data_IF_963147517130
#
_entry.id   IF_963147517130
#
_cell.length_a   1.000
_cell.length_b   1.000
_cell.length_c   1.000
_cell.angle_alpha   90.00
_cell.angle_beta   90.00
_cell.angle_gamma   90.00
#
_symmetry.space_group_name_H-M   'P 1'
#
loop_
_entity.id
_entity.type
_entity.pdbx_description
1 polymer ?
#
# COMPACT_ATOMS: atom_id res chain seq x y z
N UNK A 1 -3.21 -4.67 -8.23
CA UNK A 1 -2.05 -5.21 -7.30
C UNK A 1 -2.29 -5.69 -5.87
N UNK A 2 -2.44 -7.02 -5.48
CA UNK A 2 -2.47 -6.44 -3.81
C UNK A 2 -1.09 -7.46 -3.44
N UNK A 3 -1.03 -6.59 -2.02
CA UNK A 3 0.09 -6.94 -1.54
C UNK A 3 1.13 -6.50 -2.11
N UNK A 4 1.99 -5.59 -1.72
CA UNK A 4 3.29 -5.02 -2.38
C UNK A 4 3.97 -4.56 -1.25
N UNK A 5 5.28 -3.55 -1.40
CA UNK A 5 6.49 -3.32 -0.72
C UNK A 5 5.97 -3.06 0.64
N UNK A 6 4.64 -1.91 0.70
CA UNK A 6 3.80 -1.66 1.89
C UNK A 6 3.83 -2.30 3.01
N UNK A 7 3.26 -4.01 2.03
CA UNK A 7 2.28 -4.21 3.19
C UNK A 7 3.27 -5.63 3.80
N UNK A 8 4.67 -6.18 2.75
CA UNK A 8 5.84 -6.88 3.29
C UNK A 8 7.04 -5.59 4.57
N UNK A 9 6.35 -4.68 4.23
CA UNK A 9 7.13 -3.52 5.43
C UNK A 9 6.44 -3.29 7.03
N UNK A 10 5.34 -3.11 6.28
CA UNK A 10 4.39 -3.06 7.49
C UNK A 10 4.47 -4.11 8.40
N UNK A 11 4.02 -5.05 7.97
CA UNK A 11 4.29 -6.95 8.66
C UNK A 11 5.44 -6.38 9.08
N UNK A 12 6.96 -6.47 8.66
CA UNK A 12 8.34 -6.43 9.30
C UNK A 12 8.04 -5.55 10.10
N UNK A 13 7.94 -4.34 10.17
CA UNK A 13 7.95 -3.29 11.37
C UNK A 13 7.11 -3.49 12.56
N UNK A 14 5.72 -4.21 12.38
CA UNK A 14 4.47 -4.19 13.18
C UNK A 14 5.79 -5.82 13.81
N UNK A 15 6.08 -6.86 13.49
CA UNK A 15 6.80 -7.66 14.30
C UNK A 15 7.70 -7.61 15.25
N UNK A 16 8.96 -6.69 14.40
CA UNK A 16 10.24 -6.24 14.73
C UNK A 16 9.91 -5.75 16.16
N UNK A 17 8.95 -4.50 16.16
CA UNK A 17 8.05 -3.48 17.23
C UNK A 17 7.04 -4.09 18.44
N UNK A 18 6.91 -5.72 18.28
CA UNK A 18 5.95 -5.99 18.66
C UNK A 18 5.22 -5.95 19.76
N UNK A 19 6.58 -5.83 20.80
CA UNK A 19 6.23 -5.39 22.38
C UNK A 19 7.04 -3.82 22.30
N UNK A 20 7.09 -3.12 21.75
CA UNK A 20 8.00 -1.55 21.32
C UNK A 20 7.01 -1.00 20.99
N UNK A 21 7.21 0.76 21.56
CA UNK A 21 6.83 1.95 20.66
C UNK A 21 7.41 1.48 18.97
N UNK A 22 6.88 2.39 18.40
CA UNK A 22 6.84 2.18 16.37
C UNK A 22 8.10 2.86 16.39
N UNK A 23 9.04 3.13 15.10
CA UNK A 23 10.59 4.20 15.14
C UNK A 23 9.99 5.37 15.06
N UNK A 24 11.05 6.60 15.04
CA UNK A 24 10.46 7.60 14.81
C UNK A 24 10.04 8.05 13.15
N UNK A 25 9.19 9.30 12.89
CA UNK A 25 8.50 8.81 12.10
C UNK A 25 9.66 9.07 10.63
N UNK A 26 10.93 9.86 11.21
CA UNK A 26 11.88 9.97 10.21
C UNK A 26 12.81 8.91 10.02
N UNK A 27 12.35 7.86 10.44
CA UNK A 27 13.35 6.25 10.22
C UNK A 27 12.95 5.91 8.79
N UNK A 28 14.47 5.19 8.65
CA UNK A 28 14.71 5.09 7.03
C UNK A 28 13.79 4.06 6.72
N UNK A 29 13.52 3.10 7.58
CA UNK A 29 12.18 2.23 7.45
C UNK A 29 11.16 2.73 7.17
N UNK A 30 10.64 3.42 7.04
CA UNK A 30 9.17 4.21 6.26
C UNK A 30 9.57 4.73 5.09
N UNK A 31 10.90 5.10 4.51
CA UNK A 31 11.12 5.62 3.24
C UNK A 31 10.94 4.69 1.97
N UNK A 32 10.20 4.86 0.54
CA UNK A 32 10.34 4.26 -0.19
C UNK A 32 11.71 3.82 -0.79
N UNK A 33 11.88 2.63 -1.19
CA UNK A 33 12.82 1.79 -1.62
C UNK A 33 13.36 2.22 -3.53
N UNK A 34 14.76 3.12 -3.39
CA UNK A 34 14.81 3.81 -4.56
C UNK A 34 15.01 2.91 -5.81
N UNK A 35 15.24 1.32 -5.97
CA UNK A 35 14.99 0.29 -6.92
C UNK A 35 13.82 -0.38 -6.79
N UNK A 36 12.44 0.28 -6.58
CA UNK A 36 11.13 -0.48 -6.64
C UNK A 36 10.15 0.95 -7.17
N UNK A 37 9.28 0.63 -7.85
CA UNK A 37 8.37 1.42 -8.43
C UNK A 37 7.32 1.81 -8.02
N UNK A 38 7.62 3.09 -7.41
CA UNK A 38 6.54 3.59 -6.87
C UNK A 38 4.83 3.13 -7.45
N UNK A 39 3.70 2.79 -6.66
CA UNK A 39 2.41 3.24 -7.49
C UNK A 39 2.19 4.30 -7.27
N UNK A 40 1.30 4.43 -8.54
CA UNK A 40 0.17 6.23 -8.17
C UNK A 40 -1.05 6.03 -7.50
N UNK A 41 -1.53 4.75 -6.99
CA UNK A 41 -2.47 5.19 -5.87
C UNK A 41 -2.24 3.83 -4.92
N UNK A 42 -2.25 4.17 -3.76
CA UNK A 42 -2.05 3.29 -2.87
C UNK A 42 -3.42 2.95 -2.07
N UNK A 43 -4.02 2.34 -1.45
CA UNK A 43 -5.45 1.89 -0.96
C UNK A 43 -5.18 1.16 -0.08
N UNK A 44 -5.46 1.58 1.23
CA UNK A 44 -5.28 0.79 2.26
C UNK A 44 -7.32 0.83 3.31
N UNK A 45 -7.44 -0.18 2.90
CA UNK A 45 -9.37 -0.61 3.06
C UNK A 45 -8.90 -0.65 5.03
N UNK A 46 -9.60 0.15 5.81
CA UNK A 46 -9.73 0.39 7.12
C UNK A 46 -10.62 -0.39 7.50
N UNK A 47 -11.04 -1.35 7.83
CA UNK A 47 -12.12 -2.34 8.60
C UNK A 47 -12.19 -1.94 10.28
N UNK A 48 -13.34 -2.02 10.79
CA UNK A 48 -13.80 -1.75 12.13
C UNK A 48 -13.27 -2.85 12.77
N UNK A 49 -13.20 -2.73 13.85
CA UNK A 49 -12.80 -4.28 14.76
C UNK A 49 -13.58 -5.14 15.34
N UNK A 50 -14.91 -4.68 14.82
CA UNK A 50 -16.23 -5.37 15.13
C UNK A 50 -16.95 -6.53 14.27
N UNK A 51 -15.97 -6.26 13.38
CA UNK A 51 -16.38 -7.39 12.15
C UNK A 51 -15.26 -8.38 11.69
N UNK A 52 -14.71 -8.97 13.45
CA UNK A 52 -13.79 -10.47 13.70
C UNK A 52 -14.53 -11.15 12.93
N UNK A 53 -15.61 -11.81 12.38
CA UNK A 53 -15.67 -13.01 11.67
C UNK A 53 -15.04 -13.39 10.79
N UNK A 54 -14.52 -12.00 9.63
CA UNK A 54 -13.38 -12.82 8.85
C UNK A 54 -11.82 -12.90 9.36
N UNK A 55 -11.62 -12.93 10.20
CA UNK A 55 -9.98 -13.18 11.02
C UNK A 55 -9.97 -14.60 11.60
N UNK A 56 -11.33 -15.72 11.77
CA UNK A 56 -11.59 -17.04 12.04
C UNK A 56 -9.94 -17.81 10.98
N UNK A 57 -9.76 -17.49 10.29
CA UNK A 57 -9.48 -18.54 9.37
C UNK A 57 -7.88 -17.59 9.56
N UNK A 58 -7.84 -17.18 10.12
CA UNK A 58 -6.10 -16.24 10.00
C UNK A 58 -5.79 -16.09 11.72
N UNK A 59 -4.17 -16.57 11.69
CA UNK A 59 -3.24 -16.50 12.96
C UNK A 59 -3.94 -15.46 13.87
N UNK A 60 -4.10 -15.66 14.93
CA UNK A 60 -4.42 -15.05 16.41
C UNK A 60 -3.47 -14.12 16.66
N UNK A 61 -3.87 -12.50 15.83
CA UNK A 61 -3.11 -11.29 16.10
C UNK A 61 -3.28 -10.95 16.84
N UNK A 62 -1.85 -10.02 17.85
CA UNK A 62 -2.64 -9.27 19.23
C UNK A 62 -3.41 -8.45 18.80
N UNK A 63 -4.26 -7.70 19.97
CA UNK A 63 -5.14 -7.12 19.81
C UNK A 63 -5.41 -5.74 19.62
N UNK A 64 -3.83 -5.20 19.49
CA UNK A 64 -3.87 -4.09 18.90
C UNK A 64 -3.12 -4.01 17.48
N UNK A 65 -2.71 -5.41 17.09
CA UNK A 65 -1.64 -5.38 15.50
C UNK A 65 -1.87 -4.22 14.48
N UNK A 66 -3.65 -4.52 14.54
CA UNK A 66 -4.72 -3.26 13.55
C UNK A 66 -3.91 -2.30 13.36
N UNK A 67 -4.29 -1.51 14.69
CA UNK A 67 -4.19 0.20 15.01
C UNK A 67 -2.85 0.21 14.63
N UNK A 68 -1.59 -0.48 15.32
CA UNK A 68 -0.43 -0.60 14.95
C UNK A 68 0.44 -0.45 13.49
N UNK A 69 -0.63 -1.48 12.75
CA UNK A 69 -0.16 -1.52 11.29
C UNK A 69 -0.31 -0.44 10.68
N UNK A 70 -1.75 -0.10 10.82
CA UNK A 70 -2.40 1.79 10.40
C UNK A 70 -1.98 2.97 10.86
N UNK A 71 -0.89 2.66 11.75
CA UNK A 71 0.24 3.88 12.33
C UNK A 71 1.42 3.91 11.64
N UNK A 72 1.55 2.48 11.28
CA UNK A 72 2.71 2.42 10.35
C UNK A 72 2.61 2.92 8.69
N UNK A 73 1.42 2.59 7.87
CA UNK A 73 1.01 2.87 6.86
C UNK A 73 1.05 4.69 6.59
N UNK A 74 0.41 4.83 7.61
CA UNK A 74 0.62 6.52 8.04
C UNK A 74 2.11 7.03 8.33
N UNK A 75 3.13 6.63 8.53
CA UNK A 75 4.37 6.88 8.79
C UNK A 75 5.22 6.75 7.60
N UNK A 76 4.90 6.15 6.26
CA UNK A 76 5.20 6.07 5.09
C UNK A 76 5.79 7.54 4.61
N UNK A 77 6.67 7.38 4.02
CA UNK A 77 7.01 9.20 3.84
C UNK A 77 6.65 9.16 2.19
N UNK A 78 6.01 9.73 1.72
CA UNK A 78 5.48 10.32 0.75
C UNK A 78 5.34 9.67 -0.36
N UNK A 79 4.12 8.48 0.12
CA UNK A 79 3.49 7.56 -0.28
C UNK A 79 1.98 8.19 -0.53
N UNK A 80 1.93 8.04 -1.90
CA UNK A 80 0.28 8.56 -2.62
C UNK A 80 -0.74 7.17 -1.70
N UNK A 81 -1.07 7.31 -0.39
CA UNK A 81 -1.77 6.78 0.35
C UNK A 81 -3.48 7.12 0.64
N UNK A 82 -4.32 6.21 -0.01
CA UNK A 82 -5.87 6.54 0.47
C UNK A 82 -6.38 5.68 1.38
N UNK A 83 -6.80 6.31 2.78
CA UNK A 83 -7.30 4.98 3.77
C UNK A 83 -8.42 5.53 3.42
N UNK A 84 -9.77 4.36 3.26
CA UNK A 84 -10.83 4.14 3.20
C UNK A 84 -11.40 3.28 4.25
N UNK A 85 -12.31 3.77 5.08
CA UNK A 85 -13.43 3.25 6.27
C UNK A 85 -14.21 2.65 5.26
N UNK A 86 -14.43 1.18 5.75
CA UNK A 86 -15.20 0.26 5.43
C UNK A 86 -16.77 0.00 5.81
N UNK A 87 -17.18 1.38 6.98
CA UNK A 87 -18.21 1.52 7.37
C UNK A 87 -19.48 1.84 6.58
N UNK A 88 -18.90 2.82 5.59
CA UNK A 88 -19.84 2.95 4.22
C UNK A 88 -20.38 2.46 3.39
N UNK A 89 -20.14 1.27 3.52
CA UNK A 89 -20.65 -0.10 2.51
C UNK A 89 -19.57 -0.16 1.37
N UNK A 90 -19.94 -1.40 0.83
CA UNK A 90 -19.27 -2.00 -0.51
C UNK A 90 -19.83 -0.95 -1.84
N UNK A 91 -20.53 -0.41 -2.06
CA UNK A 91 -21.03 0.33 -2.90
C UNK A 91 -20.25 1.63 -3.07
N UNK A 92 -20.46 2.18 -1.42
CA UNK A 92 -19.83 3.37 -1.23
C UNK A 92 -17.89 3.22 -1.80
N UNK A 93 -17.38 2.27 -1.24
CA UNK A 93 -16.01 1.75 -1.01
C UNK A 93 -15.59 2.02 -2.63
N UNK A 94 -16.09 0.81 -2.99
CA UNK A 94 -15.83 1.01 -5.02
C UNK A 94 -16.53 2.18 -5.46
N UNK A 95 -17.37 3.19 -5.52
CA UNK A 95 -17.59 4.28 -6.05
C UNK A 95 -16.30 5.41 -5.41
N UNK A 96 -15.71 5.32 -4.36
CA UNK A 96 -14.46 5.93 -4.19
C UNK A 96 -13.16 5.77 -4.92
N UNK A 97 -12.90 4.69 -4.29
CA UNK A 97 -11.64 3.77 -5.15
C UNK A 97 -11.60 4.07 -6.36
N UNK A 98 -12.83 3.74 -7.95
CA UNK A 98 -13.32 4.69 -9.05
C UNK A 98 -13.29 5.76 -9.31
N UNK A 99 -13.56 6.97 -8.46
CA UNK A 99 -13.27 8.21 -8.51
C UNK A 99 -11.69 8.47 -8.43
N UNK A 100 -10.99 7.73 -7.92
CA UNK A 100 -9.83 8.04 -7.59
C UNK A 100 -8.72 7.57 -8.44
N UNK A 101 -9.16 5.99 -9.28
CA UNK A 101 -8.60 5.53 -10.42
C UNK A 101 -8.82 6.30 -11.74
N UNK A 102 -9.92 6.92 -11.62
CA UNK A 102 -10.33 7.22 -12.89
C UNK A 102 -9.34 9.34 -12.43
N UNK A 103 -9.66 10.04 -11.60
CA UNK A 103 -8.34 10.76 -11.13
C UNK A 103 -7.10 10.68 -11.55
N UNK A 104 -6.76 9.46 -10.68
CA UNK A 104 -5.25 9.16 -11.12
C UNK A 104 -4.77 8.64 -12.63
N UNK A 105 -5.67 8.22 -13.29
CA UNK A 105 -5.64 7.90 -15.01
C UNK A 105 -5.76 8.63 -15.83
N UNK A 106 -6.74 9.80 -15.47
CA UNK A 106 -7.36 10.85 -16.35
C UNK A 106 -5.81 11.82 -17.27
N UNK A 107 -4.99 11.01 -16.53
CA UNK A 107 -3.34 12.32 -17.16
C UNK A 107 -2.87 11.27 -18.01
N UNK A 108 -2.36 11.96 -19.13
CA UNK A 108 -1.29 11.59 -20.28
C UNK A 108 0.35 11.12 -19.58
N UNK A 109 0.43 10.02 -19.10
CA UNK A 109 0.85 9.39 -18.99
C UNK A 109 2.62 9.40 -20.37
N UNK A 110 3.48 10.43 -19.70
CA UNK A 110 3.85 10.16 -21.38
C UNK A 110 5.79 8.93 -20.88
N UNK A 111 5.24 8.00 -21.60
CA UNK A 111 6.70 7.30 -21.39
C UNK A 111 7.76 7.61 -22.38
N UNK A 112 8.66 8.22 -21.88
CA UNK A 112 10.19 8.48 -22.29
C UNK A 112 11.06 7.04 -22.49
N UNK A 113 11.12 6.52 -23.43
CA UNK A 113 12.01 5.79 -23.59
C UNK A 113 13.13 6.27 -23.77
N UNK A 114 14.33 6.49 -22.94
CA UNK A 114 15.39 7.04 -23.19
C UNK A 114 16.42 5.55 -23.79
N UNK A 115 16.88 5.49 -24.80
CA UNK A 115 17.53 4.41 -25.70
C UNK A 115 16.83 3.07 -26.24
N UNK A 116 16.01 2.85 -26.71
CA UNK A 116 15.83 1.53 -27.03
C UNK A 116 16.42 1.79 -28.60
N UNK A 117 17.18 0.74 -28.32
CA UNK A 117 17.81 0.39 -30.08
C UNK A 117 17.33 -0.86 -30.62
N UNK A 118 16.52 -1.13 -31.15
CA UNK A 118 16.02 -2.56 -31.79
C UNK A 118 17.24 -3.11 -32.83
N UNK A 119 18.01 -3.77 -32.66
CA UNK A 119 19.01 -4.76 -33.50
C UNK A 119 17.90 -5.38 -34.00
N UNK A 120 17.78 -5.15 -35.59
CA UNK A 120 17.31 -6.04 -36.52
C UNK A 120 18.38 -7.35 -36.70
N UNK A 121 17.57 -8.65 -36.09
CA UNK A 121 18.05 -9.88 -36.67
C UNK A 121 17.41 -10.17 -38.23
N UNK A 122 18.61 -9.82 -39.25
CA UNK A 122 18.24 -10.46 -40.41
C UNK A 122 18.19 -12.06 -40.25
N UNK A 123 17.63 -13.05 -40.64
CA UNK A 123 17.81 -14.36 -40.82
C UNK A 123 18.12 -14.64 -42.32
N UNK A 124 19.08 -15.12 -42.02
CA UNK A 124 20.17 -15.83 -43.11
C UNK A 124 19.32 -17.31 -43.59
#
# INVERSE_FOLDING_TARGET
MNGYWTDQQAFAIARAYANQELPAHDSPLYKWPSDLLMPDLIVYLNFPEENQAYYQFATPRSKNWKSKVLNIYRRFSNIPLLEIKTLMGWDHIISVIQRQIIGALSGTCYINFKNITFASFERK
#
